data_IF_610628461703
#
_entry.id   IF_610628461703
#
_cell.length_a   1.000
_cell.length_b   1.000
_cell.length_c   1.000
_cell.angle_alpha   90.00
_cell.angle_beta   90.00
_cell.angle_gamma   90.00
#
_symmetry.space_group_name_H-M   'P 1'
#
loop_
_entity.id
_entity.type
_entity.pdbx_description
1 polymer ?
#
# COMPACT_ATOMS: atom_id res chain seq x y z
N UNK A 1 0.26 -12.51 -11.00
CA UNK A 1 1.46 -12.06 -10.36
C UNK A 1 2.28 -13.53 -10.28
N UNK A 2 3.55 -13.84 -10.63
CA UNK A 2 3.88 -14.82 -10.10
C UNK A 2 5.02 -14.51 -9.66
N UNK A 3 5.74 -15.09 -8.29
CA UNK A 3 6.92 -15.09 -7.61
C UNK A 3 7.28 -16.35 -7.50
N UNK A 4 8.38 -16.66 -7.63
CA UNK A 4 10.16 -17.84 -7.78
C UNK A 4 10.66 -16.96 -6.65
N UNK A 5 10.56 -17.06 -5.47
CA UNK A 5 11.74 -16.69 -4.01
C UNK A 5 11.37 -17.67 -3.09
N UNK A 6 12.11 -18.25 -2.91
CA UNK A 6 12.21 -20.00 -1.66
C UNK A 6 13.69 -19.17 -0.67
N UNK A 7 13.67 -18.19 -0.71
CA UNK A 7 14.16 -17.73 0.72
C UNK A 7 14.00 -16.14 1.07
N UNK A 8 13.67 -15.59 1.92
CA UNK A 8 13.93 -14.32 2.46
C UNK A 8 14.44 -14.05 3.97
N UNK A 9 15.44 -13.91 4.14
CA UNK A 9 16.10 -13.41 5.26
C UNK A 9 15.68 -12.25 6.15
N UNK A 10 16.17 -12.31 7.57
CA UNK A 10 15.75 -11.30 8.38
C UNK A 10 16.12 -10.05 7.63
N UNK A 11 15.57 -8.49 7.35
CA UNK A 11 16.12 -7.97 6.67
C UNK A 11 15.60 -7.41 5.36
N UNK A 12 14.96 -8.56 4.18
CA UNK A 12 15.02 -8.99 3.26
C UNK A 12 13.69 -7.88 3.23
N UNK A 13 13.87 -7.22 1.83
CA UNK A 13 12.58 -6.59 1.74
C UNK A 13 11.94 -6.59 0.69
N UNK A 14 10.09 -6.96 1.01
CA UNK A 14 8.90 -7.38 0.12
C UNK A 14 8.82 -5.72 -1.00
N UNK A 15 9.30 -5.64 -2.00
CA UNK A 15 8.66 -4.41 -2.59
C UNK A 15 7.41 -4.75 -3.12
N UNK A 16 6.12 -3.99 -2.53
CA UNK A 16 5.09 -3.84 -3.41
C UNK A 16 5.36 -2.35 -3.63
N UNK A 17 4.37 -2.96 -5.17
CA UNK A 17 3.79 -1.78 -6.07
C UNK A 17 2.18 -1.40 -6.01
N UNK A 18 2.00 -0.26 -5.80
CA UNK A 18 0.71 0.45 -5.58
C UNK A 18 0.13 1.34 -6.94
N UNK A 19 -0.69 0.83 -7.54
CA UNK A 19 -1.61 1.18 -8.36
C UNK A 19 -2.79 1.61 -8.00
N UNK A 20 -3.28 3.04 -8.81
CA UNK A 20 -4.13 3.49 -8.09
C UNK A 20 -4.89 4.09 -9.48
N UNK A 21 -6.34 3.75 -9.78
CA UNK A 21 -6.84 4.76 -10.76
C UNK A 21 -8.09 4.85 -10.65
N UNK A 22 -8.81 5.90 -10.73
CA UNK A 22 -9.92 6.30 -10.43
C UNK A 22 -10.71 6.71 -11.89
N UNK A 23 -11.77 5.76 -12.47
CA UNK A 23 -12.12 5.89 -13.26
C UNK A 23 -13.93 6.34 -13.54
N UNK A 24 -13.87 7.29 -12.32
CA UNK A 24 -15.25 7.72 -11.72
C UNK A 24 -15.70 8.75 -13.22
N UNK A 25 -16.88 8.86 -13.36
CA UNK A 25 -17.86 10.23 -13.91
C UNK A 25 -17.35 11.37 -13.60
N UNK A 26 -17.16 11.79 -12.29
CA UNK A 26 -16.35 13.03 -11.67
C UNK A 26 -15.04 13.46 -12.72
N UNK A 27 -14.94 14.75 -12.97
CA UNK A 27 -13.44 15.18 -12.90
C UNK A 27 -12.23 14.59 -11.98
N UNK A 28 -12.08 14.72 -11.04
CA UNK A 28 -11.59 14.34 -9.97
C UNK A 28 -11.99 14.12 -8.75
N UNK A 29 -11.29 13.37 -7.71
CA UNK A 29 -11.91 13.39 -6.50
C UNK A 29 -10.80 13.78 -5.55
N UNK A 30 -10.89 14.53 -4.13
CA UNK A 30 -10.47 15.70 -3.57
C UNK A 30 -9.64 14.72 -2.74
N UNK A 31 -9.96 13.53 -2.10
CA UNK A 31 -9.05 12.63 -0.98
C UNK A 31 -9.65 11.31 -0.99
N UNK A 32 -8.73 10.49 -1.84
CA UNK A 32 -8.59 9.02 -1.27
C UNK A 32 -7.84 8.90 -0.09
N UNK A 33 -7.95 7.77 0.69
CA UNK A 33 -7.32 6.82 1.69
C UNK A 33 -7.24 5.69 1.59
N UNK A 34 -5.83 4.80 1.23
CA UNK A 34 -5.27 3.84 1.05
C UNK A 34 -4.56 3.23 2.44
N UNK A 35 -5.66 2.09 2.75
CA UNK A 35 -5.08 1.21 4.04
C UNK A 35 -4.35 0.13 3.65
N UNK A 36 -2.86 0.41 4.01
CA UNK A 36 -1.96 -0.96 3.61
C UNK A 36 -1.45 -1.39 4.76
N UNK A 37 -1.86 -2.87 5.11
CA UNK A 37 -1.50 -3.55 6.29
C UNK A 37 -0.31 -4.57 6.28
N UNK A 38 0.75 -3.99 6.99
CA UNK A 38 2.19 -5.43 7.01
C UNK A 38 1.19 -6.62 7.23
N UNK A 39 1.75 -7.60 6.83
CA UNK A 39 1.40 -8.77 7.78
C UNK A 39 2.56 -9.20 8.79
N UNK A 40 2.35 -10.32 9.77
CA UNK A 40 2.84 -10.80 10.84
C UNK A 40 4.45 -11.01 10.56
N UNK A 41 5.31 -10.01 11.46
CA UNK A 41 6.89 -10.65 11.20
C UNK A 41 7.82 -9.55 10.09
N UNK A 42 6.47 -8.81 9.74
CA UNK A 42 6.99 -7.49 8.64
C UNK A 42 6.11 -6.23 9.18
N UNK A 43 7.44 -5.64 8.86
CA UNK A 43 6.96 -3.57 9.08
C UNK A 43 7.62 -3.53 7.55
N UNK A 44 6.71 -1.61 8.13
CA UNK A 44 6.92 -0.91 6.78
C UNK A 44 8.31 -0.24 6.60
N UNK A 45 8.94 0.11 5.59
CA UNK A 45 9.93 1.18 5.68
C UNK A 45 9.00 2.44 5.63
N UNK A 46 9.11 3.01 6.49
CA UNK A 46 8.75 4.30 6.64
C UNK A 46 9.69 5.39 5.75
N UNK A 47 10.47 5.41 6.08
CA UNK A 47 11.29 6.24 5.41
C UNK A 47 11.18 6.35 3.86
N UNK A 48 10.60 5.58 3.11
CA UNK A 48 9.78 5.33 1.61
C UNK A 48 8.46 6.55 2.01
N UNK A 49 7.96 6.62 2.50
CA UNK A 49 6.98 7.28 2.65
C UNK A 49 7.00 8.46 3.21
N UNK A 50 8.57 8.86 4.14
CA UNK A 50 8.27 10.24 4.20
C UNK A 50 9.11 11.10 2.62
N UNK A 51 9.67 10.24 1.92
CA UNK A 51 10.39 10.29 0.61
C UNK A 51 9.27 10.76 -0.45
N UNK A 52 7.84 9.80 -0.36
CA UNK A 52 6.57 9.86 -0.95
C UNK A 52 6.15 11.06 -1.14
N UNK A 53 5.93 11.80 0.51
CA UNK A 53 5.42 13.04 1.04
C UNK A 53 5.87 14.09 0.16
N UNK A 54 7.27 13.98 0.82
CA UNK A 54 8.56 15.10 0.31
C UNK A 54 8.29 15.34 -0.96
N UNK A 55 7.80 14.36 -1.84
CA UNK A 55 8.17 14.72 -3.74
C UNK A 55 6.61 14.78 -3.86
N UNK A 56 5.24 14.74 -3.19
CA UNK A 56 4.32 14.82 -3.52
C UNK A 56 3.39 14.14 -4.11
N UNK A 57 4.17 13.02 -4.06
CA UNK A 57 3.17 11.55 -4.41
C UNK A 57 2.16 11.46 -3.87
N UNK A 58 2.25 11.43 -2.46
CA UNK A 58 1.27 11.03 -1.30
C UNK A 58 0.93 12.59 -0.77
N UNK A 59 0.52 12.95 -0.10
CA UNK A 59 -0.09 14.42 0.88
C UNK A 59 0.33 14.21 1.96
N UNK A 60 0.03 12.95 2.70
CA UNK A 60 0.84 12.02 3.92
C UNK A 60 0.13 11.07 4.39
N UNK A 61 0.80 10.55 5.52
CA UNK A 61 0.36 9.25 5.64
C UNK A 61 0.15 9.51 7.34
N UNK A 62 -0.57 8.36 7.96
CA UNK A 62 -0.61 8.04 9.29
C UNK A 62 -0.30 6.37 9.32
N UNK A 63 0.73 6.19 10.49
CA UNK A 63 1.64 5.18 11.01
C UNK A 63 0.53 4.51 11.98
N UNK A 64 0.15 3.12 12.22
CA UNK A 64 -0.18 2.51 13.66
C UNK A 64 0.25 1.10 13.63
N UNK A 65 1.09 0.72 14.34
CA UNK A 65 1.92 -0.49 14.30
C UNK A 65 2.00 -0.98 12.69
N UNK A 66 1.21 -2.02 12.54
CA UNK A 66 1.71 -2.86 11.16
C UNK A 66 0.40 -2.26 10.27
N UNK A 67 0.02 -0.85 10.35
CA UNK A 67 -0.93 -0.12 9.55
C UNK A 67 -0.56 0.78 8.79
N UNK A 68 -0.39 1.27 7.83
CA UNK A 68 -0.15 3.03 7.23
C UNK A 68 -1.24 2.90 6.10
N UNK A 69 -1.78 4.19 6.54
CA UNK A 69 -2.87 4.79 6.17
C UNK A 69 -2.44 6.24 5.32
N UNK A 70 -2.45 5.84 3.92
CA UNK A 70 -1.74 6.59 2.88
C UNK A 70 -2.80 7.97 2.54
N UNK A 71 -2.64 9.07 2.42
CA UNK A 71 -3.55 10.10 1.77
C UNK A 71 -3.23 10.96 0.39
N UNK A 72 -4.02 10.44 -0.34
CA UNK A 72 -4.03 11.44 -1.81
C UNK A 72 -4.79 12.37 -1.82
N UNK A 73 -4.32 13.47 -2.25
CA UNK A 73 -5.23 14.65 -2.77
C UNK A 73 -5.39 14.07 -4.34
N UNK A 74 -6.43 15.28 -4.63
CA UNK A 74 -6.78 16.07 -6.10
C UNK A 74 -6.71 14.50 -7.36
N UNK A 75 -7.19 13.57 -7.35
CA UNK A 75 -6.91 12.11 -7.53
C UNK A 75 -7.87 12.52 -8.83
N UNK A 76 -6.93 13.02 -10.44
CA UNK A 76 -7.88 12.90 -11.50
C UNK A 76 -8.18 11.60 -12.39
N UNK A 77 -9.42 11.50 -12.68
CA UNK A 77 -9.97 10.82 -13.36
C UNK A 77 -9.45 10.49 -14.59
N UNK A 78 -8.81 8.96 -15.15
CA UNK A 78 -7.96 8.39 -16.31
C UNK A 78 -6.91 8.69 -15.96
N UNK A 79 -6.10 9.17 -14.39
CA UNK A 79 -4.84 9.36 -14.56
C UNK A 79 -4.54 8.27 -13.39
N UNK A 80 -3.25 7.61 -13.47
CA UNK A 80 -3.29 6.89 -12.54
C UNK A 80 -1.78 7.32 -11.00
N UNK A 81 -2.77 7.03 -10.38
CA UNK A 81 -0.99 7.38 -8.92
C UNK A 81 -0.40 5.75 -8.72
N UNK A 82 0.70 5.99 -8.96
CA UNK A 82 1.65 4.58 -8.82
C UNK A 82 3.21 5.12 -7.83
N UNK A 83 3.28 4.48 -6.71
CA UNK A 83 4.06 4.14 -6.15
C UNK A 83 4.63 2.54 -5.41
N UNK A 84 6.24 2.54 -5.16
CA UNK A 84 6.68 1.52 -4.52
C UNK A 84 6.55 1.96 -3.16
N UNK A 85 6.38 0.49 -2.66
CA UNK A 85 6.81 0.24 -0.74
C UNK A 85 7.39 -0.87 -0.61
N UNK A 86 8.26 -0.82 0.38
CA UNK A 86 9.11 -1.89 0.95
C UNK A 86 7.85 -2.22 2.75
N UNK A 87 8.00 -3.75 2.42
CA UNK A 87 8.09 -4.33 3.90
C UNK A 87 9.46 -5.07 4.15
N UNK A 88 9.27 -4.83 5.59
CA UNK A 88 10.74 -5.40 6.16
C UNK A 88 10.60 -6.28 6.71
N UNK A 89 11.04 -7.61 6.43
CA UNK A 89 11.04 -8.73 7.14
C UNK A 89 11.77 -8.65 8.45
N UNK A 90 11.07 -8.41 9.40
CA UNK A 90 11.36 -8.76 11.27
C UNK A 90 11.72 -9.82 11.63
N UNK A 91 11.21 -11.22 11.20
CA UNK A 91 11.28 -12.33 11.50
C UNK A 91 10.67 -13.70 10.26
N UNK A 92 11.29 -14.52 10.34
CA UNK A 92 11.63 -15.90 9.80
C UNK A 92 10.19 -16.73 9.63
N UNK A 93 8.75 -16.01 9.06
CA UNK A 93 7.85 -16.67 8.87
C UNK A 93 6.78 -16.37 7.66
N UNK A 94 6.33 -17.47 7.70
CA UNK A 94 5.08 -17.65 6.58
C UNK A 94 3.99 -16.75 6.91
N UNK A 95 3.52 -16.18 5.66
CA UNK A 95 2.43 -14.37 5.69
C UNK A 95 1.29 -14.19 4.70
N UNK A 96 0.36 -14.11 5.02
CA UNK A 96 -0.31 -13.50 4.04
C UNK A 96 -0.53 -11.86 3.93
N UNK A 97 -0.13 -10.99 3.26
CA UNK A 97 -0.11 -9.73 2.85
C UNK A 97 -1.73 -9.61 2.76
N UNK A 98 -2.18 -9.11 3.49
CA UNK A 98 -3.65 -8.66 3.50
C UNK A 98 -4.01 -7.64 2.43
N UNK A 99 -5.42 -7.89 1.74
CA UNK A 99 -6.01 -6.96 0.71
C UNK A 99 -5.77 -5.37 0.74
N UNK A 100 -5.07 -4.63 0.18
CA UNK A 100 -5.60 -3.08 0.13
C UNK A 100 -6.41 -2.69 -0.03
N UNK A 101 -7.32 -1.65 0.91
CA UNK A 101 -8.27 -0.90 0.48
C UNK A 101 -8.13 0.40 0.61
N UNK A 102 -9.05 0.78 -0.79
CA UNK A 102 -8.91 2.37 -1.08
C UNK A 102 -10.33 2.80 -0.74
N UNK A 103 -10.50 3.94 -0.51
CA UNK A 103 -11.85 5.15 -0.55
C UNK A 103 -11.78 6.57 -0.47
N UNK A 104 -12.82 7.16 -1.06
CA UNK A 104 -13.40 8.56 -0.83
C UNK A 104 -13.46 8.41 0.33
N UNK A 105 -12.79 9.78 0.97
CA UNK A 105 -12.77 10.16 2.45
C UNK A 105 -14.00 10.93 2.74
N UNK A 106 -15.02 11.38 1.59
CA UNK A 106 -15.93 11.92 2.16
C UNK A 106 -17.32 11.35 1.56
N UNK A 107 -17.30 9.82 0.69
CA UNK A 107 -18.28 9.23 0.51
C UNK A 107 -17.61 8.04 0.42
N UNK A 108 -17.18 7.17 1.72
CA UNK A 108 -16.55 5.80 1.40
C UNK A 108 -17.46 4.88 1.03
N UNK A 109 -18.94 5.19 1.59
CA UNK A 109 -19.81 4.20 1.02
C UNK A 109 -20.07 3.98 -0.40
N UNK A 110 -19.83 4.79 -1.05
CA UNK A 110 -20.29 4.90 -2.92
C UNK A 110 -18.95 4.74 -3.25
N UNK A 111 -17.78 4.95 -3.12
CA UNK A 111 -16.67 4.79 -3.58
C UNK A 111 -15.23 4.08 -2.89
N UNK A 112 -15.75 2.99 -2.74
CA UNK A 112 -14.43 2.05 -2.27
C UNK A 112 -14.15 0.98 -3.36
N UNK A 113 -12.73 0.24 -2.88
CA UNK A 113 -11.94 -0.61 -3.88
C UNK A 113 -10.94 -1.16 -2.82
N UNK A 114 -11.12 -2.49 -3.27
CA UNK A 114 -10.40 -3.65 -2.50
C UNK A 114 -9.61 -4.67 -2.98
N UNK A 115 -8.56 -5.26 -3.25
CA UNK A 115 -7.69 -5.91 -3.30
C UNK A 115 -7.29 -7.39 -2.75
N UNK A 116 -7.76 -8.54 -3.72
CA UNK A 116 -7.66 -9.59 -3.17
C UNK A 116 -6.40 -9.85 -1.89
N UNK A 117 -6.38 -10.45 -0.28
CA UNK A 117 -4.94 -11.29 -0.21
C UNK A 117 -4.11 -11.91 -1.01
N UNK A 118 -2.55 -11.47 -0.82
CA UNK A 118 -1.69 -12.52 -1.74
C UNK A 118 -0.70 -13.15 -0.56
N UNK A 119 -0.78 -14.72 -1.05
CA UNK A 119 0.06 -15.61 -0.14
C UNK A 119 1.23 -15.55 -0.61
N UNK A 120 2.57 -15.44 0.56
CA UNK A 120 3.73 -15.37 0.10
C UNK A 120 4.87 -16.41 1.54
N UNK A 121 5.92 -16.89 0.72
CA UNK A 121 6.33 -17.57 1.82
C UNK A 121 7.42 -17.46 1.72
N UNK A 122 8.42 -16.75 3.21
CA UNK A 122 9.33 -16.50 3.80
C UNK A 122 10.51 -17.89 4.68
N UNK A 123 11.65 -17.87 3.68
CA UNK A 123 12.35 -19.49 4.10
C UNK A 123 13.65 -18.80 4.31
N UNK A 124 13.89 -19.11 5.91
CA UNK A 124 15.40 -18.95 5.87
C UNK A 124 16.37 -19.07 5.68
#
# INVERSE_FOLDING_TARGET
>A
MTYDATSISVDDRLMAHMYLLYNGTAPAIKMILVDLRAPMGFAFDLSEFDALDSQGVISSYDCNDRQVVVYITDIVSGVPVEFDYSLVAELPIESTLQGVVAWDMYNPEELRSETLPVDFEVSG
#
